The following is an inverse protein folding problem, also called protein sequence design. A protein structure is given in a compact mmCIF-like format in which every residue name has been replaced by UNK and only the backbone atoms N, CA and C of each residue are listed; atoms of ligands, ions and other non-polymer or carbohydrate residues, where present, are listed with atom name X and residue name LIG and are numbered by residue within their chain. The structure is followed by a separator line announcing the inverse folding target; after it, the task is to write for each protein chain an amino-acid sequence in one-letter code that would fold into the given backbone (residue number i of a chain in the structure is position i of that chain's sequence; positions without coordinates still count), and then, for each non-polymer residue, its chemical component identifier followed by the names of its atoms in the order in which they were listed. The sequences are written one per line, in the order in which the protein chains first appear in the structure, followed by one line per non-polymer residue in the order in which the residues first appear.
data_IF_811597685047
#
_entry.id   IF_811597685047
#
_cell.length_a   1.000
_cell.length_b   1.000
_cell.length_c   1.000
_cell.angle_alpha   90.00
_cell.angle_beta   90.00
_cell.angle_gamma   90.00
#
_symmetry.space_group_name_H-M   'P 1'
#
loop_
_entity.id
_entity.type
_entity.pdbx_description
1 polymer ?
#
# COMPACT_ATOMS: atom_id res chain seq x y z
N UNK A 1 -7.46 10.99 -21.81
CA UNK A 1 -7.22 9.60 -21.17
C UNK A 1 -5.87 9.34 -21.01
N UNK A 2 -5.81 9.66 -19.59
CA UNK A 2 -4.68 9.09 -18.33
C UNK A 2 -4.83 7.60 -18.29
N UNK A 3 -3.44 6.54 -19.05
CA UNK A 3 -3.48 5.42 -19.29
C UNK A 3 -2.95 5.47 -17.45
N UNK A 4 -3.58 4.63 -16.48
CA UNK A 4 -3.58 4.57 -15.45
C UNK A 4 -1.53 3.57 -14.82
N UNK A 5 -0.72 3.82 -15.72
CA UNK A 5 -0.13 2.88 -15.32
C UNK A 5 0.62 3.52 -13.98
N UNK A 6 0.48 2.86 -12.71
CA UNK A 6 0.93 2.91 -11.69
C UNK A 6 2.76 3.37 -11.34
N UNK A 7 2.82 4.74 -11.03
CA UNK A 7 3.77 5.07 -11.00
C UNK A 7 4.59 3.70 -10.17
N UNK A 8 5.67 3.00 -10.28
CA UNK A 8 5.98 2.08 -9.39
C UNK A 8 7.44 2.77 -8.87
N UNK A 9 7.39 2.92 -7.50
CA UNK A 9 8.59 3.11 -7.42
C UNK A 9 9.54 1.80 -6.24
N UNK A 10 10.73 2.52 -6.26
CA UNK A 10 11.48 1.24 -5.04
C UNK A 10 11.58 1.81 -3.85
N UNK A 11 11.41 0.53 -3.47
CA UNK A 11 11.07 0.17 -1.79
C UNK A 11 11.90 1.46 -0.67
N UNK A 12 12.73 1.99 -1.37
CA UNK A 12 13.78 3.41 -0.78
C UNK A 12 13.24 4.42 -1.17
N UNK A 13 12.26 4.72 -2.18
CA UNK A 13 11.67 5.79 -2.61
C UNK A 13 10.37 5.95 -1.49
N UNK A 14 9.60 4.72 -1.33
CA UNK A 14 8.71 4.19 -0.72
C UNK A 14 9.25 4.75 0.66
N UNK A 15 10.00 4.56 0.91
CA UNK A 15 10.34 4.41 2.79
C UNK A 15 10.67 5.82 2.98
N UNK A 16 11.40 6.73 1.92
CA UNK A 16 11.54 8.03 1.94
C UNK A 16 10.48 8.84 2.32
N UNK A 17 9.43 8.41 1.33
CA UNK A 17 8.21 9.07 1.33
C UNK A 17 7.34 8.93 2.86
N UNK A 18 7.15 7.67 2.82
CA UNK A 18 6.37 7.90 5.00
C UNK A 18 7.29 8.49 5.17
N UNK A 19 8.45 8.37 5.28
CA UNK A 19 9.25 8.67 6.48
C UNK A 19 8.93 10.74 6.75
N UNK A 20 8.75 11.06 5.71
CA UNK A 20 8.83 12.65 5.48
C UNK A 20 7.12 13.15 5.21
N UNK A 21 6.28 12.69 4.92
CA UNK A 21 4.65 12.38 4.71
C UNK A 21 3.53 12.07 5.19
N UNK A 22 3.17 12.88 6.01
CA UNK A 22 1.58 11.92 7.26
C UNK A 22 0.97 11.42 6.13
N UNK A 23 0.64 11.96 5.01
CA UNK A 23 -0.61 11.64 4.32
C UNK A 23 -0.35 10.58 3.02
N UNK A 24 0.59 10.14 3.82
CA UNK A 24 1.05 8.45 3.19
C UNK A 24 0.13 7.09 3.67
N UNK A 25 0.07 6.40 2.40
CA UNK A 25 -0.64 5.19 2.98
C UNK A 25 0.26 3.94 2.47
N UNK A 26 0.61 3.32 3.17
CA UNK A 26 1.21 1.57 2.82
C UNK A 26 0.42 0.81 2.77
N UNK A 27 0.31 -0.01 1.55
CA UNK A 27 -0.55 -1.07 1.44
C UNK A 27 -0.31 -3.04 1.42
N UNK A 28 -0.17 -3.56 2.71
CA UNK A 28 0.27 -4.51 2.06
C UNK A 28 -0.51 -5.60 1.44
N UNK A 29 -0.81 -5.69 0.49
CA UNK A 29 -1.75 -6.85 -0.25
C UNK A 29 -1.15 -8.00 -0.42
N UNK A 30 -0.21 -8.79 -0.04
CA UNK A 30 0.06 -9.94 -0.14
C UNK A 30 -0.97 -11.10 0.31
N UNK A 31 -1.01 -12.35 0.07
CA UNK A 31 -2.06 -12.97 0.69
C UNK A 31 -1.92 -13.17 2.05
N UNK A 32 -2.91 -13.77 2.82
CA UNK A 32 -2.78 -14.21 4.20
C UNK A 32 -1.90 -15.22 4.18
N UNK A 33 -1.17 -15.84 3.73
CA UNK A 33 -0.34 -17.36 4.05
C UNK A 33 1.02 -16.53 3.73
N UNK A 34 0.87 -15.42 2.59
CA UNK A 34 2.22 -14.49 2.27
C UNK A 34 2.86 -14.18 4.01
N UNK A 35 2.18 -13.37 4.18
CA UNK A 35 2.13 -12.70 5.44
C UNK A 35 2.47 -13.35 6.37
N UNK A 36 2.05 -14.74 6.91
CA UNK A 36 2.53 -15.42 8.33
C UNK A 36 3.55 -16.00 7.91
N UNK A 37 4.29 -16.66 6.67
CA UNK A 37 5.80 -16.97 6.05
C UNK A 37 6.31 -15.94 6.23
N UNK A 38 6.29 -14.40 5.65
CA UNK A 38 7.16 -13.73 6.32
C UNK A 38 7.86 -12.70 6.90
N UNK A 39 8.78 -13.00 7.39
CA UNK A 39 9.50 -12.08 9.01
C UNK A 39 9.48 -10.58 8.71
N UNK A 40 9.04 -10.35 7.09
CA UNK A 40 9.57 -8.75 6.88
C UNK A 40 8.05 -8.40 6.92
N UNK A 41 8.01 -7.13 7.30
CA UNK A 41 6.86 -5.87 7.21
C UNK A 41 7.49 -4.49 6.82
N UNK A 42 6.72 -3.57 6.59
CA UNK A 42 7.08 -2.35 6.15
C UNK A 42 6.23 -2.11 7.67
N UNK A 43 6.75 -1.13 8.29
CA UNK A 43 6.34 -0.64 9.82
C UNK A 43 5.03 0.45 9.30
N UNK A 44 3.95 0.82 9.96
CA UNK A 44 3.45 1.22 9.90
C UNK A 44 1.79 0.85 8.03
N UNK A 45 2.13 -0.21 7.57
CA UNK A 45 1.84 -0.46 6.43
C UNK A 45 0.55 -1.34 6.99
N UNK A 46 -0.76 -0.90 6.36
CA UNK A 46 -2.08 -1.72 6.58
C UNK A 46 -2.08 -2.91 5.41
N UNK A 47 -2.72 -3.98 6.56
CA UNK A 47 -2.73 -5.45 5.96
C UNK A 47 -4.32 -5.24 5.37
N UNK A 48 -4.26 -5.60 4.35
CA UNK A 48 -5.60 -6.02 3.37
C UNK A 48 -5.36 -6.74 2.11
N UNK A 49 -5.95 -7.72 2.41
CA UNK A 49 -6.11 -9.20 0.75
C UNK A 49 -6.16 -8.05 0.09
N UNK A 50 -5.54 -9.01 -0.77
CA UNK A 50 -5.48 -8.66 -2.42
C UNK A 50 -7.32 -8.64 -3.15
N UNK A 51 -8.26 -8.23 -2.72
CA UNK A 51 -9.62 -8.41 -3.34
C UNK A 51 -10.30 -6.94 -3.04
N UNK A 52 -10.95 -7.14 -3.90
CA UNK A 52 -12.14 -5.34 -4.53
C UNK A 52 -12.81 -4.82 -3.20
N UNK A 53 -13.03 -5.99 -2.34
CA UNK A 53 -14.39 -5.51 -1.44
C UNK A 53 -13.44 -4.95 -0.16
N UNK A 54 -12.08 -5.33 0.09
CA UNK A 54 -11.54 -5.22 1.23
C UNK A 54 -10.94 -3.59 1.19
N UNK A 55 -10.36 -3.83 0.04
CA UNK A 55 -9.50 -2.58 -0.98
C UNK A 55 -10.55 -1.12 -1.13
N UNK A 56 -11.63 -1.66 -1.38
CA UNK A 56 -12.75 -0.48 -1.61
C UNK A 56 -13.57 -0.22 -0.44
N UNK A 57 -13.60 -1.01 0.76
CA UNK A 57 -14.04 -0.40 2.09
C UNK A 57 -13.21 0.23 2.88
N UNK A 58 -12.03 0.04 2.57
CA UNK A 58 -10.94 0.74 2.72
C UNK A 58 -10.38 2.54 2.33
N UNK A 59 -10.73 2.37 0.75
CA UNK A 59 -10.65 3.65 0.29
C UNK A 59 -11.81 4.33 0.42
N UNK A 60 -13.01 3.66 0.88
CA UNK A 60 -14.06 5.15 0.93
C UNK A 60 -13.53 6.02 1.91
N UNK A 61 -12.77 5.71 3.19
CA UNK A 61 -12.33 6.58 4.39
C UNK A 61 -11.05 7.25 4.45
N UNK A 62 -10.11 7.26 2.77
CA UNK A 62 -9.09 8.08 3.11
C UNK A 62 -9.23 8.93 2.24
N UNK A 63 -8.79 10.19 2.34
CA UNK A 63 -8.21 11.59 1.21
C UNK A 63 -7.70 11.11 0.08
N UNK A 64 -8.82 11.95 -1.09
CA UNK A 64 -8.39 11.63 -2.16
C UNK A 64 -7.11 12.23 -2.66
N UNK A 65 -6.51 13.18 -2.29
CA UNK A 65 -4.73 13.70 -2.05
C UNK A 65 -4.06 12.83 -1.52
N UNK A 66 -4.21 11.96 -0.39
CA UNK A 66 -3.29 10.92 0.40
C UNK A 66 -2.51 10.41 -0.90
N UNK A 67 -1.07 9.68 -0.74
CA UNK A 67 -0.52 8.64 -1.59
C UNK A 67 -1.02 7.59 -0.88
N UNK A 68 -1.45 6.48 -2.03
CA UNK A 68 -1.55 5.20 -1.55
C UNK A 68 -0.12 4.21 -2.61
N UNK A 69 0.44 3.27 -1.43
CA UNK A 69 1.15 2.92 -1.88
C UNK A 69 1.07 1.37 -2.06
N UNK A 70 0.47 0.56 -2.96
CA UNK A 70 0.79 -1.18 -3.07
C UNK A 70 2.00 -2.22 -2.80
N UNK A 71 2.06 -2.76 -1.95
CA UNK A 71 3.11 -3.59 -2.37
C UNK A 71 2.71 -5.32 -1.93
N UNK A 72 3.03 -6.21 -2.82
CA UNK A 72 2.93 -7.47 -3.01
C UNK A 72 4.30 -8.12 -3.23
N UNK A 73 4.33 -9.48 -2.83
CA UNK A 73 5.70 -10.48 -2.84
C UNK A 73 5.44 -11.37 -4.50
#
# INVERSE_FOLDING_TARGET
MINPLSLRITAAEAFEINNNDTSCCILDIRSKSSKQQSNWKICNAINLEANAEEINSWASDIDKNSWVFFYCA
#
